data_IF_265391205772
#
_entry.id   IF_265391205772
#
_cell.length_a   1.000
_cell.length_b   1.000
_cell.length_c   1.000
_cell.angle_alpha   90.00
_cell.angle_beta   90.00
_cell.angle_gamma   90.00
#
_symmetry.space_group_name_H-M   'P 1'
#
loop_
_entity.id
_entity.type
_entity.pdbx_description
1 polymer ?
#
# COMPACT_ATOMS: atom_id res chain seq x y z
N UNK A 1 70.56 5.07 7.26
CA UNK A 1 70.16 4.66 8.63
C UNK A 1 69.09 5.52 8.18
N UNK A 2 67.78 4.51 7.37
CA UNK A 2 66.83 4.87 6.99
C UNK A 2 65.58 5.24 7.95
N UNK A 3 64.95 6.39 8.25
CA UNK A 3 63.42 6.50 8.97
C UNK A 3 62.39 6.74 8.59
N UNK A 4 61.85 5.47 8.40
CA UNK A 4 60.50 5.68 7.37
C UNK A 4 59.72 6.28 8.21
N UNK A 5 58.73 7.22 7.69
CA UNK A 5 57.39 8.27 8.03
C UNK A 5 56.46 7.13 8.05
N UNK A 6 55.99 6.86 8.94
CA UNK A 6 54.10 6.15 9.12
C UNK A 6 53.79 6.96 8.60
N UNK A 7 53.15 6.83 7.49
CA UNK A 7 51.67 7.77 7.13
C UNK A 7 50.71 7.00 8.12
N UNK A 8 50.12 7.51 8.66
CA UNK A 8 48.53 6.46 8.95
C UNK A 8 47.28 6.54 8.91
N UNK A 9 47.52 6.05 7.35
CA UNK A 9 45.83 5.76 6.99
C UNK A 9 45.09 5.60 7.73
N UNK A 10 44.21 6.75 8.45
CA UNK A 10 42.42 6.78 8.92
C UNK A 10 42.24 6.47 7.82
N UNK A 11 41.65 5.02 7.58
CA UNK A 11 40.69 3.83 7.31
C UNK A 11 39.32 4.94 7.35
N UNK A 12 38.78 5.30 6.79
CA UNK A 12 37.50 6.42 6.46
C UNK A 12 36.54 4.56 7.52
N UNK A 13 36.09 4.45 7.80
CA UNK A 13 35.21 3.79 8.18
C UNK A 13 33.46 4.55 7.66
N UNK A 14 33.25 4.10 6.89
CA UNK A 14 32.26 3.85 6.35
C UNK A 14 31.24 3.99 7.26
N UNK A 15 30.27 4.76 7.76
CA UNK A 15 29.41 5.01 8.80
C UNK A 15 28.51 4.27 8.05
N UNK A 16 28.06 2.84 8.31
CA UNK A 16 26.74 2.43 8.30
C UNK A 16 25.79 3.05 8.74
N UNK A 17 24.46 3.47 7.54
CA UNK A 17 23.75 4.05 7.90
C UNK A 17 23.29 3.71 9.01
N UNK A 18 22.80 4.31 9.81
CA UNK A 18 21.93 3.95 11.26
C UNK A 18 20.83 3.12 11.08
N UNK A 19 21.12 2.01 11.05
CA UNK A 19 19.86 1.28 11.15
C UNK A 19 18.60 1.23 11.91
N UNK A 20 17.28 1.79 11.18
CA UNK A 20 16.17 1.90 11.93
C UNK A 20 16.16 0.57 13.29
N UNK A 21 15.60 1.15 14.14
CA UNK A 21 15.29 -0.17 15.55
C UNK A 21 14.06 -0.59 15.02
N UNK A 22 14.00 -1.99 15.56
CA UNK A 22 12.50 -3.04 15.50
C UNK A 22 11.58 -1.98 16.27
N UNK A 23 10.45 -1.61 15.69
CA UNK A 23 9.41 -0.85 16.16
C UNK A 23 8.78 -1.54 17.50
N UNK A 24 8.46 -0.80 18.19
CA UNK A 24 6.96 -1.26 19.07
C UNK A 24 5.37 -0.78 18.99
N UNK A 25 4.64 -1.63 19.33
CA UNK A 25 3.53 -0.61 19.08
C UNK A 25 3.17 0.21 20.01
N UNK A 26 2.59 1.35 19.31
CA UNK A 26 2.26 2.53 20.28
C UNK A 26 1.03 2.15 21.07
N UNK A 27 0.83 3.23 22.18
CA UNK A 27 0.74 3.24 23.49
C UNK A 27 -1.05 3.23 23.33
N UNK A 28 -1.45 4.29 22.36
CA UNK A 28 -2.89 4.25 21.98
C UNK A 28 -2.89 3.32 21.24
N UNK A 29 -2.49 2.91 20.30
CA UNK A 29 -2.60 1.48 19.22
C UNK A 29 -3.44 0.63 20.38
N UNK A 30 -2.45 0.05 21.71
CA UNK A 30 -2.76 -0.89 22.52
C UNK A 30 -3.86 -0.23 23.04
N UNK A 31 -3.94 1.34 23.74
CA UNK A 31 -5.05 1.04 24.06
C UNK A 31 -6.75 1.03 23.42
N UNK A 32 -6.20 0.98 21.89
CA UNK A 32 -7.09 1.09 21.62
C UNK A 32 -8.05 -0.70 20.81
N UNK A 33 -6.85 -1.83 20.95
CA UNK A 33 -7.35 -2.85 20.75
C UNK A 33 -7.21 -3.72 21.98
N UNK A 34 -7.19 -2.84 23.22
CA UNK A 34 -8.30 -3.62 24.48
C UNK A 34 -9.32 -3.10 24.68
N UNK A 35 -10.11 -2.69 23.42
CA UNK A 35 -11.33 -2.21 22.84
C UNK A 35 -11.42 -2.93 22.44
N UNK A 36 -11.67 -4.49 21.80
CA UNK A 36 -12.31 -4.89 20.78
C UNK A 36 -13.40 -4.63 19.49
N UNK A 37 -14.07 -3.74 20.25
CA UNK A 37 -15.35 -2.93 19.14
C UNK A 37 -14.36 -2.02 18.15
N UNK A 38 -13.33 -1.50 18.74
CA UNK A 38 -12.56 0.06 18.23
C UNK A 38 -12.05 -0.83 16.94
N UNK A 39 -11.09 -2.17 17.27
CA UNK A 39 -10.35 -3.06 16.81
C UNK A 39 -10.83 -3.46 15.51
N UNK A 40 -11.89 -3.99 15.76
CA UNK A 40 -13.28 -4.29 14.50
C UNK A 40 -13.57 -3.46 13.55
N UNK A 41 -13.90 -2.14 14.45
CA UNK A 41 -14.21 -0.80 13.74
C UNK A 41 -13.19 -0.57 12.88
N UNK A 42 -12.03 -0.08 12.94
CA UNK A 42 -10.90 0.00 12.18
C UNK A 42 -10.94 -0.62 11.11
N UNK A 43 -10.81 -2.51 11.27
CA UNK A 43 -10.85 -3.70 10.30
C UNK A 43 -11.90 -2.96 9.03
N UNK A 44 -13.49 -2.71 9.49
CA UNK A 44 -14.11 -2.09 8.73
C UNK A 44 -14.30 -1.61 7.63
N UNK A 45 -13.12 -0.23 8.46
CA UNK A 45 -13.06 0.87 7.18
C UNK A 45 -12.65 0.16 6.35
N UNK A 46 -11.10 -0.23 6.69
CA UNK A 46 -10.26 -0.88 5.27
C UNK A 46 -11.56 -2.34 4.61
N UNK A 47 -12.64 -2.43 4.76
CA UNK A 47 -13.46 -3.28 4.27
C UNK A 47 -13.21 -4.77 4.34
N UNK A 48 -12.19 -4.86 5.64
CA UNK A 48 -11.90 -6.21 6.08
C UNK A 48 -12.93 -6.89 6.67
N UNK A 49 -12.93 -8.02 6.98
CA UNK A 49 -14.10 -9.30 7.01
C UNK A 49 -13.92 -9.16 8.56
N UNK A 50 -15.34 -8.89 9.40
CA UNK A 50 -15.00 -9.10 10.97
C UNK A 50 -16.43 -9.60 11.26
N UNK A 51 -16.14 -10.44 11.91
CA UNK A 51 -16.98 -11.35 12.60
C UNK A 51 -17.07 -10.58 14.57
N UNK A 52 -17.98 -11.30 15.20
CA UNK A 52 -18.25 -10.98 17.00
C UNK A 52 -18.51 -12.38 17.07
N UNK A 53 -19.00 -13.74 16.35
CA UNK A 53 -18.89 -14.86 16.97
C UNK A 53 -17.51 -15.12 17.52
N UNK A 54 -17.10 -15.79 18.43
CA UNK A 54 -16.19 -15.96 18.98
C UNK A 54 -16.55 -17.87 19.13
N UNK A 55 -17.18 -18.33 18.77
CA UNK A 55 -17.65 -19.52 17.77
C UNK A 55 -17.29 -19.92 16.78
N UNK A 56 -16.67 -20.88 16.32
CA UNK A 56 -16.60 -21.33 15.37
C UNK A 56 -17.84 -22.23 14.64
N UNK A 57 -18.15 -22.39 13.15
CA UNK A 57 -19.37 -22.83 13.25
C UNK A 57 -18.96 -24.37 12.74
N UNK A 58 -19.60 -25.64 13.00
CA UNK A 58 -19.27 -27.15 12.15
C UNK A 58 -18.21 -26.53 11.17
N UNK A 59 -16.96 -27.54 10.79
CA UNK A 59 -16.54 -27.00 9.57
C UNK A 59 -15.67 -26.15 9.20
N UNK A 60 -15.50 -25.15 10.26
CA UNK A 60 -15.01 -23.78 10.11
C UNK A 60 -13.14 -24.21 10.97
N UNK A 61 -12.72 -23.57 10.62
CA UNK A 61 -11.12 -23.68 10.99
C UNK A 61 -11.13 -22.38 11.27
N UNK A 62 -10.59 -22.30 13.10
CA UNK A 62 -9.75 -21.17 13.52
C UNK A 62 -8.36 -21.13 13.28
N UNK A 63 -7.63 -19.97 13.32
CA UNK A 63 -6.23 -19.55 13.04
C UNK A 63 -5.74 -18.69 14.30
N UNK A 64 -4.85 -18.52 15.08
CA UNK A 64 -4.26 -17.71 15.69
C UNK A 64 -2.72 -17.52 14.89
N UNK A 65 -2.67 -15.94 14.35
CA UNK A 65 -1.56 -16.03 13.79
C UNK A 65 -0.58 -15.00 14.51
N UNK A 66 0.55 -15.45 15.00
CA UNK A 66 1.11 -13.90 15.82
C UNK A 66 2.42 -13.68 14.64
N UNK A 67 3.03 -12.48 15.09
CA UNK A 67 3.20 -11.62 13.60
C UNK A 67 3.63 -10.61 14.32
N UNK A 68 5.49 -10.22 13.46
CA UNK A 68 5.78 -8.43 13.72
C UNK A 68 5.93 -8.15 12.12
N UNK A 69 5.11 -7.09 12.11
CA UNK A 69 4.71 -6.43 10.38
C UNK A 69 4.20 -7.68 9.74
N UNK A 70 4.91 -8.34 8.49
CA UNK A 70 4.44 -9.17 7.34
C UNK A 70 5.07 -10.25 8.07
N UNK A 71 6.09 -10.24 8.78
CA UNK A 71 6.34 -11.75 9.25
C UNK A 71 5.66 -12.71 10.50
N UNK A 72 5.29 -13.88 9.74
CA UNK A 72 4.71 -14.91 10.72
C UNK A 72 5.66 -15.24 11.72
N UNK A 73 5.59 -15.36 12.76
CA UNK A 73 6.55 -15.82 13.74
C UNK A 73 5.97 -17.57 14.15
N UNK A 74 4.53 -17.26 13.96
CA UNK A 74 3.91 -18.61 14.33
C UNK A 74 2.32 -18.56 14.28
N UNK A 75 2.41 -19.67 13.59
CA UNK A 75 0.91 -20.18 13.21
C UNK A 75 0.16 -21.63 13.75
N UNK A 76 -0.85 -21.62 14.56
CA UNK A 76 -1.51 -22.41 14.56
C UNK A 76 -2.96 -22.49 14.65
N UNK A 77 -3.71 -23.71 14.04
CA UNK A 77 -4.86 -23.63 13.55
C UNK A 77 -5.90 -24.88 14.43
N UNK A 78 -7.01 -24.80 14.90
CA UNK A 78 -7.86 -25.40 15.25
C UNK A 78 -8.95 -26.04 14.31
N UNK A 79 -9.56 -27.16 14.31
CA UNK A 79 -10.44 -27.58 13.65
C UNK A 79 -11.70 -27.53 14.32
N UNK A 80 -13.38 -27.06 14.30
CA UNK A 80 -14.24 -27.11 14.96
C UNK A 80 -14.96 -28.61 14.23
N UNK A 81 -14.96 -30.04 15.17
CA UNK A 81 -15.76 -30.99 14.84
C UNK A 81 -16.74 -30.72 14.90
N UNK A 82 -18.03 -31.31 13.68
CA UNK A 82 -18.87 -31.46 14.09
C UNK A 82 -19.36 -31.76 15.61
N UNK A 83 -19.99 -31.16 16.25
CA UNK A 83 -20.48 -31.93 17.63
C UNK A 83 -21.78 -32.47 17.46
N UNK A 84 -22.17 -33.53 16.65
CA UNK A 84 -23.38 -34.31 16.98
C UNK A 84 -23.57 -34.77 18.37
N UNK A 85 -24.18 -34.41 19.00
CA UNK A 85 -24.65 -34.52 20.83
C UNK A 85 -23.75 -33.87 21.86
N UNK A 86 -25.05 -32.98 22.45
CA UNK A 86 -24.90 -32.70 23.99
C UNK A 86 -23.90 -32.51 25.09
N UNK A 87 -22.88 -32.55 24.57
CA UNK A 87 -21.36 -32.25 25.69
C UNK A 87 -21.28 -30.84 25.46
N UNK A 88 -20.70 -30.15 26.41
CA UNK A 88 -20.07 -28.84 25.97
C UNK A 88 -18.56 -29.47 26.32
N UNK A 89 -17.55 -29.19 25.75
CA UNK A 89 -16.35 -29.91 25.18
C UNK A 89 -15.27 -28.70 25.56
N UNK A 90 -14.29 -29.36 26.49
CA UNK A 90 -12.88 -28.31 26.97
C UNK A 90 -12.13 -27.84 25.35
N UNK A 91 -11.85 -26.85 26.09
CA UNK A 91 -10.73 -26.04 25.48
C UNK A 91 -10.21 -26.88 23.95
N UNK A 92 -10.20 -26.37 22.91
CA UNK A 92 -9.84 -26.52 21.39
C UNK A 92 -8.72 -26.85 21.04
N UNK A 93 -8.40 -28.41 20.89
CA UNK A 93 -6.98 -29.02 20.40
C UNK A 93 -6.76 -28.04 19.50
N UNK A 94 -5.35 -27.45 19.27
CA UNK A 94 -4.60 -26.54 18.25
C UNK A 94 -3.25 -27.21 17.91
N UNK A 95 -3.10 -27.28 16.90
CA UNK A 95 -2.18 -27.69 15.88
C UNK A 95 -1.24 -26.65 15.29
N UNK A 96 0.15 -26.97 15.43
CA UNK A 96 0.97 -25.74 14.54
C UNK A 96 0.69 -26.06 13.18
N UNK A 97 0.89 -25.12 12.33
CA UNK A 97 0.82 -24.68 11.36
C UNK A 97 2.62 -25.00 10.39
N UNK A 98 2.98 -25.73 9.71
CA UNK A 98 4.57 -25.89 9.39
C UNK A 98 4.30 -24.73 8.26
N UNK A 99 5.78 -23.46 8.58
CA UNK A 99 5.70 -22.83 7.39
C UNK A 99 7.36 -23.01 6.43
N UNK A 100 7.43 -23.01 5.43
CA UNK A 100 5.92 -21.75 4.57
C UNK A 100 5.49 -23.07 4.76
N UNK A 101 3.98 -22.79 4.41
CA UNK A 101 3.17 -23.23 3.78
C UNK A 101 2.79 -23.11 2.20
N UNK A 102 2.51 -24.64 1.32
CA UNK A 102 1.95 -24.41 0.23
C UNK A 102 0.05 -24.24 0.07
N UNK A 103 -0.38 -24.32 1.45
CA UNK A 103 -1.91 -24.27 1.62
C UNK A 103 -2.40 -23.57 1.37
N UNK A 104 -3.29 -23.19 -0.13
CA UNK A 104 -4.14 -21.46 -0.34
C UNK A 104 -4.25 -20.76 0.72
N UNK A 105 -5.31 -21.98 1.56
CA UNK A 105 -5.93 -21.29 2.66
C UNK A 105 -5.61 -20.70 3.66
N UNK A 106 -3.79 -21.21 4.00
CA UNK A 106 -2.45 -20.71 4.84
C UNK A 106 -2.46 -19.20 4.24
N UNK A 107 -2.08 -19.38 3.12
CA UNK A 107 -1.52 -18.17 2.85
C UNK A 107 -2.47 -16.83 2.28
N UNK A 108 -3.47 -17.14 2.19
CA UNK A 108 -4.85 -16.49 2.46
C UNK A 108 -5.19 -15.61 3.95
N UNK A 109 -5.19 -16.68 4.26
CA UNK A 109 -5.13 -16.25 6.21
C UNK A 109 -3.92 -15.28 6.61
N UNK A 110 -2.49 -16.23 6.34
CA UNK A 110 -1.63 -14.71 6.31
C UNK A 110 -1.45 -13.64 5.65
N UNK A 111 -1.67 -13.50 4.53
CA UNK A 111 -2.07 -12.13 3.96
C UNK A 111 -3.21 -11.50 4.43
N UNK A 112 -4.23 -11.91 5.13
CA UNK A 112 -5.39 -11.30 6.07
C UNK A 112 -4.76 -10.79 7.06
N UNK A 113 -4.20 -11.73 8.16
CA UNK A 113 -3.53 -11.21 9.37
C UNK A 113 -2.54 -9.83 8.95
N UNK A 114 -1.69 -9.74 8.35
CA UNK A 114 -0.67 -8.95 8.15
C UNK A 114 -1.45 -7.08 7.90
N UNK A 115 -2.75 -7.79 6.93
CA UNK A 115 -3.28 -6.47 6.65
C UNK A 115 -3.81 -6.23 7.87
N UNK A 116 -4.65 -7.04 8.73
CA UNK A 116 -5.63 -6.63 10.12
C UNK A 116 -4.54 -6.13 10.83
N UNK A 117 -3.17 -6.18 11.18
CA UNK A 117 -2.49 -5.94 12.02
C UNK A 117 -2.04 -4.81 11.35
N UNK A 118 -1.79 -4.21 10.20
CA UNK A 118 -1.98 -2.67 9.75
C UNK A 118 -2.82 -2.04 10.09
N UNK A 119 -3.82 -2.25 9.40
CA UNK A 119 -5.26 -1.65 9.67
C UNK A 119 -5.68 -1.47 11.09
N UNK A 120 -5.29 -2.05 11.79
CA UNK A 120 -5.32 -2.06 13.30
C UNK A 120 -4.44 -1.22 13.78
N UNK A 121 -3.21 -0.27 13.05
CA UNK A 121 -2.08 0.31 13.62
C UNK A 121 -1.28 -0.33 14.01
N UNK A 122 -0.88 -1.45 14.54
CA UNK A 122 -0.04 -2.45 15.22
C UNK A 122 1.16 -2.96 14.24
N UNK A 123 2.02 -2.81 15.24
CA UNK A 123 3.69 -3.52 14.30
C UNK A 123 3.64 -4.82 14.82
N UNK A 124 3.05 -5.58 16.00
CA UNK A 124 3.22 -6.70 16.78
C UNK A 124 2.11 -7.32 17.24
N UNK A 125 1.90 -8.19 16.82
CA UNK A 125 0.04 -8.64 17.63
C UNK A 125 0.11 -10.34 17.45
N UNK A 126 -1.02 -10.74 18.38
CA UNK A 126 -1.76 -12.10 17.18
C UNK A 126 -3.02 -11.24 16.29
N UNK A 127 -3.53 -12.15 15.55
CA UNK A 127 -4.71 -11.92 14.79
C UNK A 127 -5.17 -13.43 15.08
N UNK A 128 -6.35 -13.13 15.17
CA UNK A 128 -7.75 -14.48 15.13
C UNK A 128 -8.44 -14.52 14.07
N UNK A 129 -8.31 -15.43 12.88
CA UNK A 129 -9.15 -15.77 11.52
C UNK A 129 -9.52 -16.91 11.87
N UNK A 130 -11.03 -17.07 11.62
CA UNK A 130 -12.07 -17.94 11.14
C UNK A 130 -12.52 -18.14 9.94
N UNK A 131 -12.00 -19.21 9.13
CA UNK A 131 -12.04 -19.91 7.84
C UNK A 131 -12.87 -20.74 7.52
N UNK A 132 -13.99 -20.59 6.91
CA UNK A 132 -15.07 -21.77 6.23
C UNK A 132 -13.61 -22.51 4.52
N UNK A 133 -13.31 -21.72 3.89
CA UNK A 133 -12.55 -22.21 2.67
C UNK A 133 -11.65 -20.68 2.68
N UNK A 134 -10.55 -20.58 1.70
CA UNK A 134 -9.93 -19.54 1.01
C UNK A 134 -10.50 -18.29 0.81
N UNK A 135 -11.70 -18.23 0.36
CA UNK A 135 -12.76 -17.44 -0.01
C UNK A 135 -13.73 -16.43 0.64
N UNK A 136 -13.18 -17.66 2.07
CA UNK A 136 -15.05 -17.65 3.19
C UNK A 136 -13.55 -17.10 4.48
N UNK A 137 -13.27 -15.85 4.89
CA UNK A 137 -12.52 -15.60 6.07
C UNK A 137 -13.10 -14.56 6.87
N UNK A 138 -12.91 -14.62 8.43
CA UNK A 138 -13.31 -13.14 8.88
C UNK A 138 -12.50 -13.30 10.42
N UNK A 139 -11.68 -12.25 10.65
CA UNK A 139 -11.29 -11.79 11.58
C UNK A 139 -11.75 -11.58 12.53
N UNK A 140 -11.86 -11.98 13.68
CA UNK A 140 -12.25 -12.22 15.34
C UNK A 140 -11.80 -11.04 15.57
N UNK A 141 -10.52 -11.16 16.30
CA UNK A 141 -9.92 -10.10 17.10
C UNK A 141 -8.29 -9.90 16.46
N UNK A 142 -7.79 -8.87 16.77
CA UNK A 142 -6.13 -8.43 16.83
C UNK A 142 -6.32 -8.12 18.12
N UNK A 143 -4.79 -8.58 18.85
CA UNK A 143 -4.88 -8.44 19.81
C UNK A 143 -2.94 -7.78 19.47
N UNK A 144 -2.63 -6.47 20.26
CA UNK A 144 -1.53 -5.94 20.47
C UNK A 144 -0.37 -6.63 21.03
N UNK A 145 -0.20 -7.65 21.80
CA UNK A 145 0.40 -8.55 22.33
C UNK A 145 0.51 -9.72 21.64
N UNK A 146 1.50 -10.19 21.81
CA UNK A 146 2.30 -11.82 21.94
C UNK A 146 1.69 -12.42 22.99
N UNK A 147 1.45 -13.86 22.79
CA UNK A 147 1.49 -14.85 23.96
C UNK A 147 2.61 -15.04 24.94
N UNK A 148 2.09 -14.38 26.55
CA UNK A 148 3.37 -14.28 26.99
C UNK A 148 4.33 -15.43 27.50
N UNK A 149 4.01 -16.78 27.11
CA UNK A 149 4.89 -17.89 26.79
C UNK A 149 5.87 -17.87 25.92
N UNK A 150 5.18 -17.11 24.70
CA UNK A 150 6.24 -17.24 23.90
C UNK A 150 6.87 -15.40 23.11
N UNK A 151 6.60 -14.68 23.80
CA UNK A 151 6.90 -13.56 23.67
C UNK A 151 8.46 -13.08 23.80
N UNK A 152 9.65 -13.92 24.73
CA UNK A 152 10.74 -13.51 24.44
C UNK A 152 11.65 -14.39 23.46
N UNK A 153 10.87 -15.41 23.16
CA UNK A 153 10.98 -16.11 21.87
C UNK A 153 11.02 -15.50 20.07
N UNK A 154 9.81 -14.87 20.23
CA UNK A 154 9.11 -14.45 19.17
C UNK A 154 9.70 -12.94 19.13
N UNK A 155 10.14 -12.44 20.43
CA UNK A 155 11.00 -10.96 20.66
C UNK A 155 12.66 -11.04 19.49
N UNK A 156 12.92 -12.04 19.95
CA UNK A 156 14.28 -12.68 19.35
C UNK A 156 14.52 -13.03 17.57
N UNK A 157 13.62 -13.93 17.65
CA UNK A 157 13.09 -13.91 15.98
C UNK A 157 12.74 -13.08 15.33
N UNK A 158 11.88 -11.76 15.87
CA UNK A 158 11.22 -10.75 15.06
C UNK A 158 12.18 -9.92 14.66
N UNK A 159 13.41 -9.67 15.60
CA UNK A 159 14.87 -8.81 15.46
C UNK A 159 15.29 -9.70 14.51
N UNK A 160 15.91 -10.94 14.64
CA UNK A 160 16.54 -11.74 13.51
C UNK A 160 16.26 -11.43 12.16
N UNK A 161 14.81 -11.68 12.24
CA UNK A 161 14.42 -10.91 10.80
C UNK A 161 14.07 -10.05 10.60
N UNK A 162 14.27 -8.79 11.35
CA UNK A 162 14.12 -7.56 10.87
C UNK A 162 15.55 -6.87 10.63
N UNK A 163 16.53 -7.62 11.17
CA UNK A 163 18.02 -7.28 11.12
C UNK A 163 18.18 -7.85 9.74
N UNK A 164 17.62 -8.75 9.59
CA UNK A 164 17.92 -9.61 8.16
C UNK A 164 17.40 -9.02 7.21
N UNK A 165 15.64 -8.45 7.32
CA UNK A 165 15.05 -7.58 5.98
C UNK A 165 15.46 -6.08 5.60
N UNK A 166 16.44 -5.68 6.95
CA UNK A 166 16.69 -4.70 6.58
C UNK A 166 18.26 -4.46 5.91
N UNK A 167 18.69 -5.40 6.12
CA UNK A 167 20.18 -5.69 5.63
C UNK A 167 20.04 -6.26 3.89
N UNK A 168 18.95 -6.14 3.45
CA UNK A 168 18.23 -7.10 1.74
C UNK A 168 18.42 -5.25 1.28
N UNK A 169 18.07 -4.55 1.46
CA UNK A 169 18.45 -3.16 0.73
C UNK A 169 19.41 -2.54 1.67
N UNK A 170 19.49 -1.07 0.86
CA UNK A 170 20.71 -0.04 1.08
C UNK A 170 19.55 0.65 1.90
N UNK A 171 18.77 0.52 2.03
CA UNK A 171 17.59 1.71 3.12
C UNK A 171 18.22 2.93 3.01
N UNK A 172 18.28 3.41 1.26
CA UNK A 172 18.19 4.61 0.58
C UNK A 172 17.95 4.84 -0.15
N UNK A 173 17.10 5.77 -0.81
CA UNK A 173 16.46 5.59 -1.96
C UNK A 173 17.36 5.47 -3.24
N UNK A 174 17.20 4.96 -3.96
CA UNK A 174 18.30 4.78 -5.69
C UNK A 174 17.89 5.29 -6.66
N UNK A 175 16.24 4.78 -7.11
CA UNK A 175 15.16 5.38 -7.81
C UNK A 175 14.21 5.25 -7.30
N UNK A 176 13.03 5.82 -8.12
CA UNK A 176 11.87 5.83 -8.58
C UNK A 176 11.31 5.03 -9.62
N UNK A 177 10.34 4.37 -9.74
CA UNK A 177 9.45 4.00 -10.96
C UNK A 177 7.94 4.16 -10.61
N UNK A 178 7.35 3.86 -11.84
CA UNK A 178 6.03 4.00 -11.67
C UNK A 178 5.28 3.10 -12.38
N UNK A 179 4.35 2.28 -12.07
CA UNK A 179 3.15 1.52 -12.97
C UNK A 179 2.04 2.16 -12.97
N UNK A 180 1.99 3.53 -13.92
CA UNK A 180 0.77 4.31 -14.03
C UNK A 180 -0.71 3.24 -14.60
N UNK A 181 -1.97 3.49 -14.05
CA UNK A 181 -3.19 2.72 -15.06
C UNK A 181 -3.61 3.40 -15.84
N UNK A 182 -4.70 3.44 -16.77
CA UNK A 182 -5.49 4.12 -17.76
C UNK A 182 -6.48 3.17 -18.15
N UNK A 183 -8.07 3.74 -18.15
CA UNK A 183 -9.04 2.84 -18.70
C UNK A 183 -9.47 3.36 -20.28
N UNK A 184 -9.94 2.94 -21.01
CA UNK A 184 -10.35 3.06 -22.74
C UNK A 184 -11.95 3.16 -23.01
N UNK A 185 -12.33 4.64 -23.28
CA UNK A 185 -13.74 4.75 -23.33
C UNK A 185 -14.21 4.67 -24.78
N UNK A 186 -14.97 4.00 -25.78
CA UNK A 186 -15.98 3.65 -26.61
C UNK A 186 -16.55 5.20 -26.86
N UNK A 187 -17.18 5.63 -28.26
CA UNK A 187 -17.65 6.82 -28.41
C UNK A 187 -19.26 6.46 -27.67
N UNK A 188 -19.82 5.29 -27.47
CA UNK A 188 -21.39 4.63 -26.91
C UNK A 188 -20.97 5.29 -25.57
N UNK A 189 -19.73 5.24 -24.74
CA UNK A 189 -19.23 5.52 -23.13
C UNK A 189 -19.34 3.70 -22.91
N UNK A 190 -19.31 2.99 -23.36
CA UNK A 190 -18.66 1.54 -22.81
C UNK A 190 -17.00 1.43 -22.81
N UNK A 191 -16.73 0.39 -21.94
CA UNK A 191 -15.30 0.02 -21.56
C UNK A 191 -15.07 -0.79 -23.12
N UNK A 192 -13.71 -0.15 -23.85
CA UNK A 192 -12.93 -0.62 -24.43
C UNK A 192 -11.56 -1.43 -23.69
N UNK A 193 -11.60 -2.64 -24.39
CA UNK A 193 -10.12 -3.82 -23.68
C UNK A 193 -8.91 -2.82 -23.80
N UNK A 194 -8.22 -2.94 -22.79
CA UNK A 194 -6.77 -2.33 -23.64
C UNK A 194 -6.22 -3.40 -24.27
N UNK A 195 -5.98 -4.57 -24.40
CA UNK A 195 -5.60 -6.06 -24.85
C UNK A 195 -6.18 -5.80 -26.42
N UNK A 196 -7.46 -5.01 -27.28
CA UNK A 196 -7.43 -4.79 -27.84
C UNK A 196 -6.42 -4.20 -29.04
N UNK A 197 -5.82 -3.03 -28.41
CA UNK A 197 -4.73 -1.81 -28.77
C UNK A 197 -3.35 -2.17 -28.62
N UNK A 198 -3.67 -3.04 -27.12
CA UNK A 198 -1.93 -2.97 -26.77
C UNK A 198 -1.52 -4.60 -26.22
N UNK A 199 -0.44 -4.43 -26.85
CA UNK A 199 0.51 -5.82 -26.05
C UNK A 199 0.17 -6.10 -24.54
N UNK A 200 0.27 -6.94 -23.98
CA UNK A 200 0.39 -7.26 -22.41
C UNK A 200 1.62 -6.58 -21.77
N UNK A 201 3.15 -6.91 -22.44
CA UNK A 201 4.20 -7.02 -21.92
C UNK A 201 4.44 -5.18 -22.76
N UNK A 202 5.55 -4.64 -22.20
CA UNK A 202 6.29 -3.36 -22.73
C UNK A 202 5.89 -2.33 -21.83
N UNK A 203 6.95 -1.10 -21.98
CA UNK A 203 6.19 0.27 -21.51
C UNK A 203 5.30 1.00 -21.93
N UNK A 204 4.07 0.72 -22.54
CA UNK A 204 3.25 0.96 -22.80
C UNK A 204 2.29 -0.47 -22.86
N UNK A 205 1.46 -0.98 -22.14
CA UNK A 205 0.69 -2.48 -22.39
C UNK A 205 -0.29 -2.54 -21.50
N UNK A 206 -0.61 -3.68 -21.03
CA UNK A 206 -1.87 -3.79 -19.94
C UNK A 206 -1.31 -4.51 -18.96
N UNK A 207 -2.20 -3.69 -17.63
CA UNK A 207 -2.49 -4.79 -17.13
C UNK A 207 -2.61 -6.34 -16.81
N UNK A 208 -2.06 -7.25 -15.77
CA UNK A 208 -2.32 -8.54 -15.50
C UNK A 208 -2.89 -8.76 -14.60
N UNK A 209 -3.59 -7.63 -13.54
CA UNK A 209 -4.57 -8.57 -12.67
C UNK A 209 -5.60 -8.36 -13.06
N UNK A 210 -6.43 -9.13 -12.75
CA UNK A 210 -7.79 -9.92 -12.79
C UNK A 210 -8.61 -9.34 -12.15
N UNK A 211 -9.70 -8.58 -12.04
CA UNK A 211 -10.62 -8.41 -11.08
C UNK A 211 -12.16 -8.94 -10.77
N UNK A 212 -12.05 -9.70 -12.22
CA UNK A 212 -13.32 -10.45 -12.82
C UNK A 212 -13.08 -11.34 -13.26
N UNK A 213 -14.04 -12.87 -13.14
CA UNK A 213 -13.80 -13.94 -13.53
C UNK A 213 -14.37 -14.17 -14.68
N UNK A 214 -15.30 -13.13 -15.77
CA UNK A 214 -16.22 -12.95 -16.55
C UNK A 214 -15.27 -12.90 -17.99
N UNK A 215 -13.96 -12.05 -17.37
CA UNK A 215 -12.99 -12.11 -18.74
C UNK A 215 -12.33 -13.54 -19.60
N UNK A 216 -12.48 -13.64 -20.51
CA UNK A 216 -11.45 -14.46 -21.07
C UNK A 216 -9.93 -14.38 -20.82
N UNK A 217 -9.07 -15.72 -20.74
CA UNK A 217 -7.27 -15.88 -20.49
C UNK A 217 -6.57 -14.73 -21.43
N UNK A 218 -7.34 -14.06 -22.08
CA UNK A 218 -6.46 -13.37 -22.92
C UNK A 218 -6.91 -11.65 -22.91
N UNK A 219 -7.84 -11.46 -22.42
CA UNK A 219 -9.00 -10.08 -22.47
C UNK A 219 -7.97 -9.36 -21.15
N UNK A 220 -7.37 -8.01 -21.55
CA UNK A 220 -7.19 -7.20 -20.93
C UNK A 220 -7.33 -6.38 -20.17
N UNK A 221 -8.71 -5.75 -19.20
CA UNK A 221 -9.26 -3.82 -20.06
C UNK A 221 -8.09 -3.04 -19.55
N UNK A 222 -7.28 -3.13 -19.00
CA UNK A 222 -7.06 -1.52 -18.14
C UNK A 222 -5.42 -1.85 -18.95
N UNK A 223 -5.39 -0.29 -19.25
CA UNK A 223 -4.01 -0.12 -19.85
C UNK A 223 -3.50 0.51 -18.74
N UNK A 224 -1.70 0.21 -19.00
CA UNK A 224 -0.25 0.68 -17.52
C UNK A 224 0.99 0.73 -18.35
N UNK A 225 1.28 1.82 -18.32
CA UNK A 225 2.47 2.53 -18.56
C UNK A 225 3.45 1.77 -17.65
N UNK A 226 4.76 1.64 -18.33
CA UNK A 226 5.94 1.15 -17.28
C UNK A 226 7.08 2.26 -17.61
N UNK A 227 7.06 3.46 -17.20
CA UNK A 227 8.39 4.21 -17.51
C UNK A 227 9.72 3.95 -17.08
N UNK A 228 10.52 4.35 -17.61
CA UNK A 228 12.15 3.48 -17.34
C UNK A 228 12.19 4.38 -15.69
N UNK A 229 12.64 3.72 -15.17
CA UNK A 229 13.18 3.98 -13.73
C UNK A 229 14.02 5.26 -13.52
N UNK A 230 13.99 6.54 -12.43
CA UNK A 230 14.85 7.92 -12.35
C UNK A 230 14.97 7.85 -10.99
N UNK A 231 16.16 8.37 -11.05
CA UNK A 231 16.74 9.11 -9.50
C UNK A 231 15.66 10.27 -9.41
N UNK A 232 15.76 11.14 -10.45
CA UNK A 232 15.02 12.63 -10.98
C UNK A 232 13.49 12.37 -10.51
N UNK A 233 12.42 13.00 -10.23
CA UNK A 233 11.15 12.66 -10.34
C UNK A 233 10.81 13.43 -11.69
N UNK A 234 11.60 14.59 -12.17
CA UNK A 234 11.46 15.14 -13.19
C UNK A 234 11.55 14.48 -14.67
N UNK A 235 12.68 13.59 -14.54
CA UNK A 235 12.62 12.54 -15.41
C UNK A 235 12.07 11.55 -15.43
N UNK A 236 11.92 11.06 -14.08
CA UNK A 236 10.53 10.60 -14.11
C UNK A 236 9.26 10.63 -14.58
N UNK A 237 8.69 11.93 -14.75
CA UNK A 237 7.69 12.77 -15.37
C UNK A 237 7.59 12.72 -16.96
N UNK A 238 8.58 12.87 -17.66
CA UNK A 238 9.12 13.17 -19.31
C UNK A 238 8.68 11.76 -19.28
N UNK A 239 9.78 10.97 -18.67
CA UNK A 239 9.20 9.36 -19.28
C UNK A 239 8.12 8.82 -19.38
N UNK A 240 7.23 9.70 -18.58
CA UNK A 240 5.60 9.38 -18.15
C UNK A 240 4.66 9.69 -19.68
N UNK A 241 5.03 10.76 -19.77
CA UNK A 241 5.05 12.16 -20.92
C UNK A 241 5.31 11.27 -22.12
N UNK A 242 6.46 10.45 -22.73
CA UNK A 242 6.86 10.08 -23.65
C UNK A 242 5.99 8.79 -23.97
N UNK A 243 5.96 8.06 -23.08
CA UNK A 243 4.95 6.46 -22.93
C UNK A 243 3.52 7.06 -23.30
N UNK A 244 2.92 8.10 -22.75
CA UNK A 244 1.72 8.10 -23.23
C UNK A 244 2.07 8.25 -24.51
N UNK A 245 2.74 9.27 -25.42
CA UNK A 245 3.01 10.03 -26.85
C UNK A 245 2.98 8.55 -27.06
N UNK A 246 3.66 7.49 -26.70
CA UNK A 246 3.89 6.45 -27.36
C UNK A 246 2.39 5.57 -27.31
N UNK A 247 1.74 5.68 -26.13
CA UNK A 247 0.55 4.74 -26.09
C UNK A 247 -0.76 5.65 -27.52
N UNK A 248 -0.38 6.98 -27.14
CA UNK A 248 -0.97 7.23 -28.46
C UNK A 248 -1.29 6.76 -29.72
N UNK A 249 0.58 6.73 -30.51
CA UNK A 249 0.73 6.04 -31.82
C UNK A 249 0.19 5.16 -31.69
N UNK A 250 0.30 4.29 -30.47
CA UNK A 250 -0.24 2.33 -30.93
C UNK A 250 -1.61 2.46 -30.46
N UNK A 251 -2.41 3.20 -29.56
CA UNK A 251 -3.96 2.87 -30.02
C UNK A 251 -4.64 4.28 -31.01
N UNK A 252 -3.51 4.28 -32.03
CA UNK A 252 -4.17 4.98 -33.15
C UNK A 252 -5.55 5.16 -33.49
N UNK A 253 -6.37 5.54 -32.29
CA UNK A 253 -7.90 5.80 -32.71
C UNK A 253 -8.19 7.40 -31.25
N UNK A 254 -8.73 8.02 -32.24
CA UNK A 254 -9.13 9.39 -32.13
C UNK A 254 -10.42 9.39 -31.41
N UNK A 255 -11.08 8.26 -31.72
CA UNK A 255 -12.49 8.18 -31.17
C UNK A 255 -12.82 6.87 -29.48
N UNK A 256 -11.60 6.99 -29.51
CA UNK A 256 -11.58 5.98 -27.97
C UNK A 256 -10.75 7.34 -27.10
N UNK A 257 -11.49 7.72 -26.22
CA UNK A 257 -11.12 8.35 -25.19
C UNK A 257 -10.34 7.65 -24.06
N UNK A 258 -9.70 8.47 -23.28
CA UNK A 258 -8.63 7.30 -22.04
C UNK A 258 -9.11 8.17 -21.08
N UNK A 259 -9.52 7.32 -20.15
CA UNK A 259 -9.52 7.94 -18.31
C UNK A 259 -8.33 7.10 -17.37
N UNK A 260 -8.53 8.45 -16.50
CA UNK A 260 -7.68 7.90 -15.18
C UNK A 260 -8.79 8.26 -14.14
N UNK A 261 -8.41 8.58 -12.89
CA UNK A 261 -8.97 8.35 -11.59
C UNK A 261 -8.97 7.15 -10.61
N UNK A 262 -9.78 6.73 -10.33
CA UNK A 262 -10.08 5.82 -8.98
C UNK A 262 -10.81 4.54 -9.74
N UNK A 263 -12.07 4.64 -10.30
CA UNK A 263 -12.82 3.61 -10.82
C UNK A 263 -13.56 4.47 -11.66
N UNK A 264 -12.95 4.45 -13.11
CA UNK A 264 -13.67 4.74 -14.27
C UNK A 264 -14.90 4.03 -14.75
N UNK A 265 -14.95 2.23 -14.55
CA UNK A 265 -16.06 1.45 -14.91
C UNK A 265 -15.94 0.39 -13.86
N UNK A 266 -17.01 0.14 -13.18
CA UNK A 266 -17.58 -0.33 -12.38
C UNK A 266 -16.90 -1.78 -12.31
N UNK A 267 -16.39 -1.57 -11.12
CA UNK A 267 -15.17 -3.24 -11.12
C UNK A 267 -14.29 -3.38 -11.70
N UNK A 268 -13.95 -2.39 -12.03
CA UNK A 268 -12.47 -2.09 -12.71
C UNK A 268 -11.08 -0.96 -12.43
N UNK A 269 -11.11 -1.15 -10.98
CA UNK A 269 -10.29 -0.18 -10.08
C UNK A 269 -8.96 0.04 -10.90
N UNK A 270 -8.22 1.41 -11.04
CA UNK A 270 -7.11 1.35 -11.43
C UNK A 270 -6.37 2.11 -10.59
N UNK A 271 -4.90 2.29 -10.60
CA UNK A 271 -4.10 2.76 -10.15
C UNK A 271 -2.92 3.71 -10.79
N UNK A 272 -2.33 4.16 -9.97
CA UNK A 272 -0.75 4.87 -10.31
C UNK A 272 0.18 4.48 -9.31
N UNK A 273 0.85 3.40 -9.27
CA UNK A 273 1.53 2.69 -8.66
C UNK A 273 3.14 3.48 -8.32
N UNK A 274 3.75 3.54 -7.39
CA UNK A 274 5.11 4.09 -7.42
C UNK A 274 6.01 3.25 -6.74
N UNK A 275 7.06 2.87 -7.31
CA UNK A 275 7.84 2.26 -7.17
C UNK A 275 9.44 2.86 -6.25
N UNK A 276 9.87 2.10 -5.34
CA UNK A 276 10.70 2.82 -4.62
C UNK A 276 11.82 1.76 -4.26
N UNK A 277 12.89 1.69 -5.22
CA UNK A 277 13.90 1.58 -5.08
C UNK A 277 15.54 1.51 -4.36
N UNK A 278 15.88 0.18 -3.46
CA UNK A 278 16.56 0.71 -2.43
C UNK A 278 16.02 0.55 -1.08
N UNK A 279 14.79 0.80 -0.97
CA UNK A 279 14.11 1.08 0.45
C UNK A 279 12.89 -0.67 0.87
N UNK A 280 13.01 -0.82 1.74
CA UNK A 280 12.25 -1.89 3.11
C UNK A 280 11.35 -1.82 3.23
N UNK A 281 10.06 -1.82 2.36
CA UNK A 281 8.82 -1.69 3.12
C UNK A 281 7.95 -1.69 4.43
N UNK A 282 9.04 -1.29 5.16
CA UNK A 282 8.31 -1.39 6.79
C UNK A 282 7.05 -0.60 7.24
N UNK A 283 6.52 -1.42 8.28
CA UNK A 283 5.10 -0.94 8.37
C UNK A 283 4.68 1.00 8.16
N UNK A 284 6.10 1.58 9.39
CA UNK A 284 6.76 2.71 9.07
C UNK A 284 6.63 3.97 8.34
N UNK A 285 7.71 2.90 7.17
CA UNK A 285 7.53 3.45 5.31
C UNK A 285 6.36 3.69 5.26
N UNK A 286 5.35 2.59 5.08
CA UNK A 286 4.22 2.58 4.52
C UNK A 286 2.93 3.40 5.04
N UNK A 287 2.92 3.21 6.26
CA UNK A 287 2.47 4.60 7.17
C UNK A 287 2.55 6.02 6.87
N UNK A 288 4.04 6.66 6.31
CA UNK A 288 4.71 7.63 5.96
C UNK A 288 3.93 7.59 4.59
N UNK A 289 4.18 6.98 3.54
CA UNK A 289 3.77 6.70 2.50
C UNK A 289 1.74 6.95 2.46
N UNK A 290 1.19 6.53 3.54
CA UNK A 290 -0.22 6.83 3.49
C UNK A 290 -0.71 8.36 3.75
N UNK A 291 0.49 8.51 4.43
CA UNK A 291 -0.19 10.05 5.52
C UNK A 291 0.08 11.13 4.82
N UNK A 292 1.24 11.60 3.84
CA UNK A 292 1.24 12.13 3.05
C UNK A 292 1.34 12.12 1.69
N UNK A 293 0.90 10.90 1.18
CA UNK A 293 0.70 11.02 -0.33
C UNK A 293 -0.81 10.09 -0.37
N UNK A 294 -1.72 9.32 0.31
CA UNK A 294 -2.50 8.53 -0.51
C UNK A 294 -4.07 9.57 1.01
N UNK A 295 -3.81 10.30 2.17
CA UNK A 295 -4.42 11.13 2.84
C UNK A 295 -4.93 12.37 2.02
N UNK A 296 -3.48 13.33 1.41
CA UNK A 296 -3.82 13.98 0.84
C UNK A 296 -4.22 14.00 -0.29
N UNK A 297 -4.53 13.58 -1.08
CA UNK A 297 -4.72 13.05 -2.78
C UNK A 297 -6.33 12.64 -2.34
N UNK A 298 -6.64 12.44 -1.44
CA UNK A 298 -8.36 12.26 -1.41
C UNK A 298 -8.84 13.65 -1.31
N UNK A 299 -8.41 14.96 -1.35
CA UNK A 299 -9.13 16.04 -1.09
C UNK A 299 -9.35 16.30 -2.86
N UNK A 300 -8.66 15.67 -4.01
CA UNK A 300 -9.33 15.70 -5.35
C UNK A 300 -10.15 14.13 -5.66
N UNK A 301 -9.67 13.62 -5.36
CA UNK A 301 -10.43 12.60 -5.92
C UNK A 301 -11.50 12.37 -6.05
N UNK A 302 -12.09 11.59 -7.04
CA UNK A 302 -13.41 11.38 -7.86
C UNK A 302 -14.24 10.44 -6.55
N UNK A 303 -15.34 9.75 -7.03
CA UNK A 303 -16.40 9.06 -5.97
C UNK A 303 -15.75 7.56 -6.97
N UNK A 304 -15.48 7.04 -7.73
CA UNK A 304 -15.10 5.94 -7.92
C UNK A 304 -13.78 5.51 -7.32
N UNK A 305 -12.80 6.52 -6.53
CA UNK A 305 -11.98 6.47 -5.22
C UNK A 305 -12.77 5.55 -4.17
N UNK A 306 -13.61 5.72 -4.07
CA UNK A 306 -14.22 5.18 -2.76
C UNK A 306 -14.50 3.67 -2.58
N UNK A 307 -15.13 3.60 -3.89
CA UNK A 307 -15.19 2.58 -4.17
C UNK A 307 -14.18 1.72 -4.82
N UNK A 308 -12.90 2.00 -5.07
CA UNK A 308 -11.39 1.27 -5.61
C UNK A 308 -11.15 0.82 -4.35
N UNK A 309 -10.91 1.61 -3.00
CA UNK A 309 -10.77 1.20 -1.61
C UNK A 309 -11.12 -0.02 -1.66
N UNK A 310 -12.30 -0.35 -1.83
CA UNK A 310 -13.02 -1.67 -1.22
C UNK A 310 -12.30 -2.81 -1.31
N UNK A 311 -11.86 -2.95 -2.37
CA UNK A 311 -10.32 -4.23 -2.60
C UNK A 311 -9.32 -3.77 -3.52
N UNK A 312 -9.00 -2.47 -3.62
CA UNK A 312 -7.83 -2.06 -4.19
C UNK A 312 -7.17 -1.32 -3.92
N UNK A 313 -6.11 -0.68 -3.65
CA UNK A 313 -5.66 0.65 -3.25
C UNK A 313 -6.22 0.93 -1.68
N UNK A 314 -6.23 0.00 -0.11
CA UNK A 314 -6.30 0.10 0.79
C UNK A 314 -5.23 1.15 1.56
N UNK A 315 -5.35 1.53 2.48
CA UNK A 315 -4.10 2.15 3.13
C UNK A 315 -2.81 0.63 3.62
N UNK A 316 -1.83 0.99 3.51
CA UNK A 316 -0.64 0.22 3.48
C UNK A 316 -0.22 -0.70 2.57
N UNK A 317 -1.04 -0.87 1.25
CA UNK A 317 -1.37 -1.59 0.00
C UNK A 317 0.36 -1.47 -1.12
N UNK A 318 1.34 -2.97 -0.21
CA UNK A 318 2.35 -2.58 -0.93
C UNK A 318 2.68 -3.95 -1.73
N UNK A 319 3.46 -3.48 -2.61
CA UNK A 319 3.95 -5.62 -3.04
C UNK A 319 5.65 -5.39 -3.42
N UNK A 320 6.31 -6.34 -2.29
CA UNK A 320 7.39 -6.57 -2.39
C UNK A 320 7.84 -6.96 -3.77
N UNK A 321 9.66 -6.49 -3.68
CA UNK A 321 10.23 -6.47 -5.02
C UNK A 321 11.71 -6.56 -4.84
N UNK A 322 12.53 -7.63 -5.70
CA UNK A 322 13.85 -7.36 -5.71
C UNK A 322 14.68 -6.59 -5.42
N UNK A 323 14.41 -5.26 -6.16
CA UNK A 323 14.88 -3.93 -5.86
C UNK A 323 14.12 -3.24 -5.26
N UNK A 324 13.28 -3.39 -4.04
CA UNK A 324 12.63 -2.33 -3.14
C UNK A 324 10.93 -3.17 -2.93
N UNK A 325 10.28 -2.29 -3.16
CA UNK A 325 8.88 -2.34 -3.27
C UNK A 325 8.29 -1.43 -4.46
N UNK A 326 6.80 -1.93 -4.68
CA UNK A 326 5.51 -1.05 -5.03
C UNK A 326 4.79 -0.86 -4.17
N UNK A 327 4.49 0.48 -4.03
CA UNK A 327 3.20 1.17 -3.03
C UNK A 327 2.09 1.18 -4.80
N UNK A 328 0.90 1.12 -4.20
CA UNK A 328 -0.45 0.37 -4.36
C UNK A 328 -1.58 1.21 -3.97
N UNK A 329 -1.24 1.81 -2.89
CA UNK A 329 -2.72 2.84 -2.28
C UNK A 329 -2.94 3.71 -3.31
N UNK A 330 -2.41 4.83 -3.89
CA UNK A 330 -3.22 5.49 -4.89
C UNK A 330 -4.21 5.17 -5.96
N UNK A 331 -4.86 6.14 -6.58
CA UNK A 331 -5.45 5.84 -7.87
C UNK A 331 -4.85 6.26 -8.78
N UNK A 332 -5.15 6.04 -9.95
CA UNK A 332 -4.21 6.66 -11.33
C UNK A 332 -4.55 8.39 -11.42
N UNK A 333 -2.92 8.80 -11.18
CA UNK A 333 -3.09 10.13 -10.66
C UNK A 333 -2.68 10.60 -12.12
N UNK A 334 -2.83 10.18 -13.57
CA UNK A 334 -3.02 10.42 -14.74
C UNK A 334 -3.84 11.18 -15.43
N UNK A 335 -4.30 11.82 -14.26
CA UNK A 335 -6.07 12.87 -14.78
C UNK A 335 -5.19 14.02 -14.91
N UNK A 336 -4.40 14.57 -13.90
CA UNK A 336 -3.81 15.70 -14.95
C UNK A 336 -2.60 15.97 -14.48
N UNK A 337 -1.42 16.16 -15.21
CA UNK A 337 0.27 16.53 -15.33
C UNK A 337 0.38 17.09 -14.12
N UNK A 338 -0.29 18.45 -13.19
CA UNK A 338 0.42 18.64 -12.32
C UNK A 338 0.13 18.05 -10.87
N UNK A 339 -0.71 17.24 -10.97
CA UNK A 339 -0.57 16.22 -10.06
C UNK A 339 -0.07 15.06 -9.87
N UNK A 340 0.25 14.31 -11.63
CA UNK A 340 1.01 13.82 -11.58
C UNK A 340 2.56 14.12 -11.29
N UNK A 341 3.35 15.12 -11.47
CA UNK A 341 4.44 16.02 -11.15
C UNK A 341 4.91 15.96 -10.04
N UNK A 342 3.45 16.52 -9.25
CA UNK A 342 3.38 16.76 -7.92
C UNK A 342 3.53 15.68 -6.97
N UNK A 343 3.07 14.57 -7.12
CA UNK A 343 3.07 13.20 -6.23
C UNK A 343 4.17 12.79 -6.48
N UNK A 344 4.66 12.61 -7.67
CA UNK A 344 6.31 12.07 -8.10
C UNK A 344 7.24 12.81 -7.29
N UNK A 345 7.17 14.13 -6.71
CA UNK A 345 8.12 14.82 -5.99
C UNK A 345 7.78 15.04 -4.69
N UNK A 346 6.55 14.45 -4.87
CA UNK A 346 6.05 14.41 -2.99
C UNK A 346 6.35 12.92 -2.34
N UNK A 347 6.54 11.80 -3.35
CA UNK A 347 6.99 10.57 -3.05
C UNK A 347 8.35 10.13 -2.77
N UNK A 348 9.18 11.39 -3.84
CA UNK A 348 10.74 11.03 -3.74
C UNK A 348 11.00 12.10 -2.44
N UNK A 349 10.72 13.10 -1.83
CA UNK A 349 10.61 13.97 -0.68
C UNK A 349 10.38 12.96 0.42
N UNK A 350 8.94 12.35 0.68
CA UNK A 350 9.08 11.56 1.74
C UNK A 350 9.70 10.22 1.65
N UNK A 351 10.15 9.72 1.07
CA UNK A 351 10.76 8.17 1.08
C UNK A 351 12.71 8.65 1.37
N UNK A 352 12.40 9.94 0.89
CA UNK A 352 14.14 10.16 1.47
C UNK A 352 14.37 10.78 2.72
N UNK A 353 13.25 11.25 3.06
CA UNK A 353 13.17 11.81 4.59
C UNK A 353 12.12 11.18 5.88
N UNK A 354 11.50 10.17 5.15
CA UNK A 354 10.72 9.86 6.10
C UNK A 354 11.01 8.95 7.14
N UNK A 355 12.20 9.41 8.21
CA UNK A 355 12.58 9.33 9.81
C UNK A 355 12.16 10.95 10.02
N UNK A 356 12.35 11.83 9.31
CA UNK A 356 11.97 13.12 9.93
C UNK A 356 10.51 13.11 9.86
N UNK A 357 9.90 12.46 9.56
CA UNK A 357 8.46 12.74 9.35
C UNK A 357 7.81 12.32 10.60
N UNK A 358 6.78 13.46 10.67
CA UNK A 358 6.36 13.08 12.58
C UNK A 358 4.29 12.57 12.35
N UNK A 359 4.01 13.08 11.29
CA UNK A 359 2.55 12.29 10.98
C UNK A 359 2.47 11.32 11.28
N UNK A 360 1.08 11.00 12.16
CA UNK A 360 0.19 9.45 12.55
C UNK A 360 -1.08 9.32 12.60
N UNK A 361 -1.13 9.49 10.90
CA UNK A 361 -2.93 9.36 11.23
C UNK A 361 -3.70 8.13 11.45
N UNK A 362 -2.52 6.82 11.49
CA UNK A 362 -2.89 5.74 11.55
C UNK A 362 -3.88 5.88 13.08
N UNK A 363 -2.86 6.61 13.93
CA UNK A 363 -3.75 6.56 15.56
C UNK A 363 -4.57 7.62 15.59
N UNK A 364 -5.23 8.78 14.36
CA UNK A 364 -6.19 9.08 14.67
C UNK A 364 -7.64 8.86 14.06
N UNK A 365 -8.03 7.76 14.72
CA UNK A 365 -9.50 7.26 13.97
C UNK A 365 -10.31 8.32 13.34
N UNK A 366 -10.15 9.61 12.89
CA UNK A 366 -11.19 10.16 12.59
C UNK A 366 -10.58 10.27 11.04
N UNK A 367 -9.25 10.48 10.59
CA UNK A 367 -8.73 10.43 9.86
C UNK A 367 -8.61 8.96 8.96
N UNK A 368 -8.37 8.05 9.67
CA UNK A 368 -8.55 6.74 9.06
C UNK A 368 -10.05 6.83 8.24
N UNK A 369 -11.26 7.25 9.70
CA UNK A 369 -12.40 6.84 8.33
C UNK A 369 -12.67 7.87 7.36
N UNK A 370 -12.30 9.70 7.62
CA UNK A 370 -11.98 9.96 6.20
C UNK A 370 -11.17 9.99 5.05
N UNK A 371 -10.46 9.05 5.41
CA UNK A 371 -9.89 8.36 4.30
C UNK A 371 -10.80 7.13 3.19
N UNK A 372 -11.61 6.54 4.05
CA UNK A 372 -12.00 5.20 3.33
C UNK A 372 -13.44 5.98 3.09
N UNK A 373 -13.98 7.03 3.75
CA UNK A 373 -15.71 7.59 3.73
C UNK A 373 -15.26 8.87 2.55
N UNK A 374 -13.94 9.08 2.19
CA UNK A 374 -13.76 10.01 1.12
C UNK A 374 -14.15 11.59 1.85
N UNK A 375 -13.89 11.74 2.88
CA UNK A 375 -14.67 13.09 3.57
C UNK A 375 -13.57 13.72 3.48
N UNK A 376 -13.61 14.52 2.33
CA UNK A 376 -12.75 15.62 2.01
C UNK A 376 -12.32 17.27 3.09
N UNK A 377 -13.52 17.41 3.20
CA UNK A 377 -13.62 18.44 4.97
C UNK A 377 -12.73 18.50 6.17
N UNK A 378 -12.70 16.97 6.38
CA UNK A 378 -11.97 16.54 7.66
C UNK A 378 -10.49 15.64 7.18
N UNK A 379 -10.21 15.93 5.97
CA UNK A 379 -8.77 15.77 5.72
C UNK A 379 -8.18 17.17 5.59
N UNK A 380 -8.84 18.02 4.92
CA UNK A 380 -8.64 19.32 4.90
C UNK A 380 -7.22 20.49 5.61
N UNK A 381 -7.47 20.13 7.22
CA UNK A 381 -6.85 20.74 7.98
C UNK A 381 -5.36 19.81 8.46
N UNK A 382 -5.49 18.79 8.35
CA UNK A 382 -4.48 17.51 8.22
C UNK A 382 -3.27 17.85 7.06
N UNK A 383 -4.24 17.80 5.53
CA UNK A 383 -3.60 18.52 4.19
C UNK A 383 -2.91 19.54 4.80
N UNK A 384 -3.28 20.91 5.50
CA UNK A 384 -2.68 22.00 5.60
C UNK A 384 -1.75 21.79 6.57
N UNK A 385 -1.21 20.98 7.53
CA UNK A 385 -1.03 20.49 8.93
C UNK A 385 0.53 19.89 8.03
N UNK A 386 0.33 18.85 7.25
CA UNK A 386 1.59 18.53 6.73
C UNK A 386 2.15 18.87 5.28
N UNK A 387 1.45 19.29 4.96
CA UNK A 387 2.19 20.41 4.03
C UNK A 387 2.81 21.13 4.04
N UNK A 388 2.73 22.33 5.45
CA UNK A 388 3.66 22.99 6.52
C UNK A 388 5.22 21.83 6.70
N UNK A 389 5.29 20.87 7.21
CA UNK A 389 5.73 20.39 7.92
C UNK A 389 6.85 19.91 6.25
N UNK A 390 6.30 19.60 5.53
CA UNK A 390 7.20 19.34 4.29
C UNK A 390 7.89 20.35 4.24
N UNK A 391 7.74 21.53 4.14
CA UNK A 391 8.12 22.69 3.80
C UNK A 391 9.29 22.75 5.28
N UNK A 392 9.70 22.22 5.67
CA UNK A 392 10.61 22.60 6.69
C UNK A 392 11.63 21.03 6.36
N UNK A 393 11.55 20.42 5.27
CA UNK A 393 12.72 19.17 4.87
C UNK A 393 13.53 20.20 4.08
N UNK A 394 14.95 19.57 4.25
CA UNK A 394 16.00 19.84 3.24
C UNK A 394 15.87 19.54 1.96
N UNK A 395 14.96 18.70 1.43
CA UNK A 395 14.99 18.22 0.11
C UNK A 395 13.87 19.01 -0.81
N UNK A 396 13.03 20.00 0.28
CA UNK A 396 11.83 20.80 -0.02
C UNK A 396 11.88 21.87 -1.24
N UNK A 397 13.04 22.40 -0.96
CA UNK A 397 13.78 23.38 -1.70
C UNK A 397 13.57 23.22 -3.25
N UNK A 398 14.15 22.38 -3.30
CA UNK A 398 14.25 21.66 -5.10
C UNK A 398 13.37 21.33 -5.45
N UNK A 399 11.96 20.91 -5.03
CA UNK A 399 10.88 20.61 -5.13
C UNK A 399 10.00 21.56 -5.04
N UNK A 400 10.08 22.51 -4.35
CA UNK A 400 9.28 23.55 -4.23
C UNK A 400 8.26 23.90 -4.99
N UNK A 401 8.99 24.33 -6.26
CA UNK A 401 7.63 24.63 -7.27
C UNK A 401 6.54 23.54 -7.80
N UNK A 402 6.73 22.49 -7.42
CA UNK A 402 5.93 21.55 -7.85
C UNK A 402 5.14 21.03 -6.63
N UNK A 403 5.70 21.56 -5.58
CA UNK A 403 5.35 21.03 -4.49
C UNK A 403 4.08 22.25 -3.88
N UNK A 404 4.04 23.31 -4.01
CA UNK A 404 3.42 24.16 -3.87
C UNK A 404 2.39 24.27 -4.73
N UNK A 405 2.50 24.28 -6.07
CA UNK A 405 1.57 23.80 -7.20
C UNK A 405 0.25 23.07 -6.84
N UNK A 406 0.93 21.88 -6.50
CA UNK A 406 0.05 20.73 -6.17
C UNK A 406 -0.93 21.01 -4.86
N UNK A 407 -0.01 21.27 -3.79
CA UNK A 407 -0.73 21.50 -2.00
C UNK A 407 -1.97 22.77 -2.65
N UNK A 408 -1.26 24.20 -3.18
CA UNK A 408 -2.49 24.63 -3.79
C UNK A 408 -3.95 24.40 -4.39
N UNK A 409 -3.50 23.71 -5.40
CA UNK A 409 -4.22 22.98 -6.42
C UNK A 409 -5.01 21.61 -5.75
N UNK A 410 -4.86 21.13 -4.70
CA UNK A 410 -5.01 19.94 -3.61
C UNK A 410 -6.30 20.75 -2.92
N UNK A 411 -5.80 22.12 -2.17
CA UNK A 411 -6.75 22.88 -1.53
C UNK A 411 -7.79 24.00 -1.62
N UNK A 412 -7.27 24.91 -3.14
CA UNK A 412 -8.27 24.93 -3.43
C UNK A 412 -9.36 24.33 -4.80
N UNK A 413 -9.05 23.60 -5.16
CA UNK A 413 -9.45 22.35 -5.98
C UNK A 413 -11.02 21.40 -5.62
N UNK A 414 -12.37 21.59 -6.11
CA UNK A 414 -12.99 20.54 -4.84
C UNK A 414 -12.84 19.24 -5.58
N UNK A 415 -12.85 18.62 -7.20
CA UNK A 415 -12.32 17.42 -7.79
C UNK A 415 -11.67 17.77 -8.99
N UNK A 416 -10.60 16.49 -9.17
CA UNK A 416 -10.30 16.58 -10.25
C UNK A 416 -11.46 15.76 -11.63
N UNK A 417 -10.90 15.93 -12.85
CA UNK A 417 -12.23 15.74 -13.87
C UNK A 417 -11.38 14.33 -14.43
N UNK A 418 -12.57 13.12 -14.01
CA UNK A 418 -12.01 11.69 -14.53
C UNK A 418 -12.87 11.84 -15.55
N UNK A 419 -13.61 12.47 -15.77
CA UNK A 419 -14.78 11.74 -16.91
C UNK A 419 -14.29 12.89 -18.59
N UNK A 420 -13.59 13.54 -18.25
CA UNK A 420 -12.72 13.98 -19.35
C UNK A 420 -11.43 13.34 -19.87
N UNK A 421 -10.77 12.82 -21.06
CA UNK A 421 -10.13 12.27 -22.27
C UNK A 421 -8.98 12.95 -21.82
N UNK A 422 -8.36 11.84 -20.65
CA UNK A 422 -6.75 12.47 -20.14
C UNK A 422 -6.08 13.08 -21.48
N UNK A 423 -5.70 12.77 -22.63
CA UNK A 423 -5.08 13.50 -23.84
C UNK A 423 -4.91 14.86 -24.04
N UNK A 424 -6.69 15.60 -23.84
CA UNK A 424 -6.53 16.72 -23.66
C UNK A 424 -5.53 17.56 -22.78
N UNK A 425 -5.72 16.95 -21.22
CA UNK A 425 -5.18 17.38 -20.40
C UNK A 425 -3.58 17.28 -20.82
N UNK A 426 -2.87 16.05 -21.11
CA UNK A 426 -1.88 16.13 -21.50
C UNK A 426 -1.25 16.72 -22.22
N UNK A 427 -2.17 17.21 -23.53
CA UNK A 427 -1.64 18.26 -24.63
C UNK A 427 -1.22 17.11 -26.00
N UNK A 428 -1.46 15.66 -25.47
CA UNK A 428 -1.63 15.16 -26.71
C UNK A 428 -2.60 14.86 -28.36
N UNK A 429 -3.49 15.71 -27.93
CA UNK A 429 -4.01 15.85 -28.93
C UNK A 429 -3.66 17.03 -30.39
#
# INVERSE_FOLDING_TARGET
>A
MILRTKASQRANKQETPATQPMTANAKEVVAYLHRPEIGRWLLRQGRIPVTTGKAARPGWRTYRICLYQDYVLDIVRSEEQSQWLLHRMEEPEWYSVSLPSTETEVQVVQGLAARSLYAAGADAGQVTIMAASPHRLKVVEVEPNWPAKHADEYMQRAREWWEGRIRKQPQKLQSMGADPEFALRKPAGEMALASDFLSINGTVGCDTTRYREELGLHQHPVAELRPAPSEDPDQLFMHIYDNLALAYKKIGNSSIEWLAGGMPFQGYPIGGHIHFGGLTPTFSLRRKLDAYLALPLVLIEDAGCMSRRERYGFLGDVREKEYGFEYRTLPSWLVDPLVTRGILHLAHLVATNHEKLQATPHLKLPLIKAYYQGEKEKLLPYVAQVWQELKELPGYTLSRIHLDRYFSFLIESQSWKTDEDLRKTWKLL
#
